data_IF_539556694524
#
_entry.id   IF_539556694524
#
_cell.length_a   1.000
_cell.length_b   1.000
_cell.length_c   1.000
_cell.angle_alpha   90.00
_cell.angle_beta   90.00
_cell.angle_gamma   90.00
#
_symmetry.space_group_name_H-M   'P 1'
#
loop_
_entity.id
_entity.type
_entity.pdbx_description
1 polymer ?
#
# COMPACT_ATOMS: atom_id res chain seq x y z
N UNK A 1 -57.54 -36.91 4.09
CA UNK A 1 -57.93 -35.44 3.66
C UNK A 1 -57.50 -35.27 2.93
N UNK A 2 -57.06 -34.81 1.83
CA UNK A 2 -57.18 -33.92 0.93
C UNK A 2 -56.84 -32.46 1.22
N UNK A 3 -55.29 -31.78 1.12
CA UNK A 3 -55.20 -30.50 -0.03
C UNK A 3 -53.81 -30.97 -0.37
N UNK A 4 -53.88 -31.10 -1.83
CA UNK A 4 -54.17 -30.25 -2.92
C UNK A 4 -53.27 -28.82 -2.90
N UNK A 5 -51.55 -29.24 -3.83
CA UNK A 5 -51.34 -28.14 -4.98
C UNK A 5 -49.77 -28.43 -5.41
N UNK A 6 -49.79 -29.76 -6.35
CA UNK A 6 -49.86 -29.21 -7.58
C UNK A 6 -48.57 -28.63 -8.29
N UNK A 7 -47.74 -28.90 -8.09
CA UNK A 7 -46.31 -28.22 -9.41
C UNK A 7 -46.92 -28.16 -10.72
N UNK A 8 -45.53 -27.89 -11.67
CA UNK A 8 -44.09 -27.53 -12.03
C UNK A 8 -43.91 -26.40 -12.64
N UNK A 9 -42.47 -26.58 -13.07
CA UNK A 9 -41.94 -26.07 -14.13
C UNK A 9 -41.63 -25.32 -14.84
N UNK A 10 -39.93 -24.99 -14.92
CA UNK A 10 -38.76 -24.01 -15.77
C UNK A 10 -38.72 -25.10 -16.69
N UNK A 11 -38.95 -24.09 -17.94
CA UNK A 11 -38.61 -24.00 -19.45
C UNK A 11 -39.00 -23.33 -20.20
N UNK A 12 -37.24 -22.94 -20.82
CA UNK A 12 -36.68 -22.23 -22.09
C UNK A 12 -38.12 -20.75 -22.53
N UNK A 13 -37.42 -19.81 -23.39
CA UNK A 13 -37.97 -19.12 -24.19
C UNK A 13 -36.42 -17.81 -24.06
N UNK A 14 -35.70 -17.72 -24.95
CA UNK A 14 -34.95 -17.19 -25.44
C UNK A 14 -34.65 -17.24 -26.90
N UNK A 15 -35.23 -16.85 -27.75
CA UNK A 15 -35.00 -16.61 -28.98
C UNK A 15 -36.26 -16.09 -30.05
N UNK A 16 -35.86 -14.93 -30.21
CA UNK A 16 -35.81 -14.21 -31.81
C UNK A 16 -36.10 -13.11 -32.13
N UNK A 17 -35.05 -12.43 -33.16
CA UNK A 17 -35.90 -11.24 -33.93
C UNK A 17 -35.17 -9.72 -33.19
N UNK A 18 -34.11 -9.38 -33.91
CA UNK A 18 -34.11 -8.71 -35.09
C UNK A 18 -32.41 -8.11 -35.31
N UNK A 19 -31.30 -8.47 -36.11
CA UNK A 19 -30.43 -7.77 -36.25
C UNK A 19 -31.00 -6.36 -37.49
N UNK A 20 -30.38 -5.23 -37.75
CA UNK A 20 -30.25 -4.14 -38.32
C UNK A 20 -28.92 -3.29 -38.57
N UNK A 21 -28.04 -2.98 -39.54
CA UNK A 21 -27.37 -2.20 -39.63
C UNK A 21 -27.20 -0.66 -39.30
N UNK A 22 -26.18 -0.04 -38.89
CA UNK A 22 -26.24 1.30 -40.11
C UNK A 22 -25.03 1.62 -39.94
N UNK A 23 -24.86 1.31 -40.94
CA UNK A 23 -23.34 1.81 -41.51
C UNK A 23 -23.51 3.91 -41.86
N UNK A 24 -22.39 3.81 -41.63
CA UNK A 24 -22.36 5.92 -42.12
C UNK A 24 -21.05 6.42 -42.08
N UNK A 25 -20.34 6.03 -43.20
CA UNK A 25 -19.03 6.90 -43.42
C UNK A 25 -20.08 8.08 -44.16
N UNK A 26 -19.61 9.23 -44.19
CA UNK A 26 -19.33 10.39 -44.98
C UNK A 26 -18.37 11.33 -45.25
N UNK A 27 -17.73 11.29 -46.01
CA UNK A 27 -16.65 12.30 -46.59
C UNK A 27 -16.68 13.74 -46.40
N UNK A 28 -16.32 14.83 -45.73
CA UNK A 28 -16.07 16.07 -46.42
C UNK A 28 -15.20 16.36 -47.10
N UNK A 29 -14.91 16.75 -48.71
CA UNK A 29 -14.17 17.55 -49.13
C UNK A 29 -14.58 18.81 -49.50
N UNK A 30 -13.64 20.00 -49.38
CA UNK A 30 -13.46 21.21 -50.13
C UNK A 30 -14.63 21.91 -50.69
N UNK A 31 -14.33 23.34 -50.63
CA UNK A 31 -13.75 24.31 -51.42
C UNK A 31 -14.28 25.51 -50.55
N UNK A 32 -12.83 26.03 -50.63
CA UNK A 32 -11.78 27.41 -51.23
C UNK A 32 -13.03 29.13 -51.05
N UNK A 33 -11.78 29.76 -50.60
CA UNK A 33 -11.27 30.82 -51.46
C UNK A 33 -10.61 32.29 -50.99
N UNK A 34 -9.76 32.56 -50.21
CA UNK A 34 -8.87 33.70 -50.52
C UNK A 34 -9.24 35.08 -49.54
N UNK A 35 -8.19 35.72 -48.98
CA UNK A 35 -7.27 37.05 -49.08
C UNK A 35 -6.45 37.30 -47.92
N UNK A 36 -5.39 37.81 -48.51
CA UNK A 36 -3.86 38.34 -47.81
C UNK A 36 -4.23 39.31 -46.73
N UNK A 37 -3.69 39.09 -45.71
CA UNK A 37 -2.85 40.64 -45.73
C UNK A 37 -2.22 40.73 -44.06
N UNK A 38 -0.71 40.63 -43.86
CA UNK A 38 0.40 40.91 -43.00
C UNK A 38 0.02 41.79 -42.17
N UNK A 39 0.58 41.12 -40.83
CA UNK A 39 0.90 41.54 -39.42
C UNK A 39 1.84 40.79 -39.03
N UNK A 40 3.18 41.30 -38.34
CA UNK A 40 3.48 40.49 -37.26
C UNK A 40 3.31 40.83 -35.93
N UNK A 41 3.38 39.50 -34.93
CA UNK A 41 3.52 39.42 -33.34
C UNK A 41 4.38 38.42 -33.08
N UNK A 42 4.48 38.09 -31.64
CA UNK A 42 5.81 37.47 -31.63
C UNK A 42 5.88 36.01 -30.99
N UNK A 43 7.02 34.95 -31.33
CA UNK A 43 7.86 33.65 -30.79
C UNK A 43 6.57 33.27 -29.80
N UNK A 44 6.05 32.44 -30.31
CA UNK A 44 5.61 31.10 -29.31
C UNK A 44 7.03 30.58 -29.32
N UNK A 45 7.43 30.57 -28.09
CA UNK A 45 8.16 29.33 -27.26
C UNK A 45 8.04 27.94 -27.30
N UNK A 46 8.57 27.41 -27.95
CA UNK A 46 8.98 25.59 -28.28
C UNK A 46 8.48 24.96 -26.76
N UNK A 47 7.32 24.63 -26.66
CA UNK A 47 7.23 23.36 -25.84
C UNK A 47 7.94 22.20 -26.10
N UNK A 48 9.23 22.01 -25.90
CA UNK A 48 9.94 20.80 -25.55
C UNK A 48 9.54 19.82 -24.19
N UNK A 49 8.31 19.12 -24.92
CA UNK A 49 8.07 17.56 -24.93
C UNK A 49 9.83 17.01 -24.25
N UNK A 50 10.15 17.16 -23.05
CA UNK A 50 11.32 16.33 -22.72
C UNK A 50 10.86 15.25 -22.51
N UNK A 51 11.00 14.42 -23.36
CA UNK A 51 11.09 12.66 -24.04
C UNK A 51 12.62 12.47 -23.10
N UNK A 52 13.24 13.22 -22.23
CA UNK A 52 14.46 12.65 -21.76
C UNK A 52 14.25 12.31 -19.91
N UNK A 53 13.33 11.69 -19.36
CA UNK A 53 12.87 10.90 -17.87
C UNK A 53 12.77 9.50 -17.81
N UNK A 54 12.91 8.87 -18.68
CA UNK A 54 12.69 7.61 -18.34
C UNK A 54 13.76 6.57 -17.98
N UNK A 55 14.17 7.31 -16.87
CA UNK A 55 14.56 6.30 -15.72
C UNK A 55 13.29 6.60 -14.76
N UNK A 56 12.64 5.06 -15.01
CA UNK A 56 11.64 4.59 -14.40
C UNK A 56 11.95 4.39 -13.16
N UNK A 57 12.00 5.06 -11.55
CA UNK A 57 12.28 4.47 -10.65
C UNK A 57 11.14 3.24 -10.17
N UNK A 58 11.27 1.58 -11.03
CA UNK A 58 10.83 1.19 -10.99
C UNK A 58 9.36 1.20 -9.90
N UNK A 59 8.40 1.20 -9.82
CA UNK A 59 7.10 1.36 -8.89
C UNK A 59 7.65 0.04 -7.80
N UNK A 60 7.17 0.25 -6.60
CA UNK A 60 6.94 -0.77 -5.72
C UNK A 60 6.00 -0.67 -5.29
N UNK A 61 5.39 -1.93 -5.07
CA UNK A 61 4.12 -2.20 -4.24
C UNK A 61 4.73 -2.65 -2.89
N UNK A 62 3.75 -2.43 -1.62
CA UNK A 62 4.04 -2.33 -0.73
C UNK A 62 2.81 -3.14 0.35
N UNK A 63 3.08 -4.37 0.80
CA UNK A 63 2.23 -4.75 1.90
C UNK A 63 2.39 -4.93 3.33
N UNK A 64 1.65 -4.75 3.89
CA UNK A 64 1.67 -4.73 5.95
C UNK A 64 0.55 -5.53 5.79
N UNK A 65 1.02 -6.73 6.34
CA UNK A 65 -0.07 -8.00 6.21
C UNK A 65 -0.09 -8.65 7.67
N UNK A 66 -0.87 -8.00 8.37
CA UNK A 66 -0.45 -8.58 9.95
C UNK A 66 -1.69 -10.29 10.38
N UNK A 67 -1.11 -10.63 10.82
CA UNK A 67 -1.73 -12.14 11.10
C UNK A 67 -1.89 -12.40 12.58
N UNK A 68 -3.52 -12.65 12.86
CA UNK A 68 -3.91 -13.68 13.80
C UNK A 68 -3.19 -15.56 14.11
N UNK A 69 -3.14 -15.85 14.98
CA UNK A 69 -3.15 -17.13 15.06
C UNK A 69 -4.41 -17.96 15.73
N UNK A 70 -4.67 -18.85 15.27
CA UNK A 70 -5.67 -19.59 15.85
C UNK A 70 -5.15 -20.44 17.29
N UNK A 71 -5.58 -20.44 18.17
CA UNK A 71 -5.41 -21.12 19.58
C UNK A 71 -5.07 -22.31 19.47
N UNK A 72 -5.72 -23.22 18.34
CA UNK A 72 -5.71 -25.06 17.80
C UNK A 72 -3.84 -25.05 17.74
N UNK A 73 -3.06 -23.96 17.52
CA UNK A 73 -2.12 -23.73 17.15
C UNK A 73 -0.93 -24.74 18.04
N UNK A 74 -1.20 -24.28 19.58
CA UNK A 74 -0.84 -24.68 20.43
C UNK A 74 -1.06 -25.55 20.77
N UNK A 75 -1.72 -26.70 20.33
CA UNK A 75 -1.82 -28.10 20.14
C UNK A 75 -0.93 -29.03 19.02
N UNK A 76 -0.52 -27.92 18.67
CA UNK A 76 0.53 -28.88 17.79
C UNK A 76 1.69 -29.51 18.54
N UNK A 77 2.28 -30.39 18.27
CA UNK A 77 3.32 -30.90 19.11
C UNK A 77 4.77 -30.19 18.66
N UNK A 78 5.79 -30.16 19.46
CA UNK A 78 6.80 -29.33 19.12
C UNK A 78 7.29 -29.72 17.77
N UNK A 79 7.84 -31.04 17.15
CA UNK A 79 7.92 -31.48 16.11
C UNK A 79 7.55 -31.02 14.71
N UNK A 80 6.09 -30.65 15.03
CA UNK A 80 5.20 -29.74 13.96
C UNK A 80 5.41 -28.44 14.10
N UNK A 81 5.91 -27.90 15.23
CA UNK A 81 6.29 -26.48 15.22
C UNK A 81 7.27 -26.32 15.07
N UNK A 82 8.36 -26.78 15.20
CA UNK A 82 9.63 -26.87 14.43
C UNK A 82 9.58 -27.36 12.58
N UNK A 83 9.16 -28.58 12.24
CA UNK A 83 8.32 -28.70 11.02
C UNK A 83 7.80 -26.98 10.21
N UNK A 84 7.20 -26.55 10.75
CA UNK A 84 6.43 -25.46 10.02
C UNK A 84 7.27 -24.46 10.41
N UNK A 85 7.89 -24.15 11.60
CA UNK A 85 9.19 -23.35 11.42
C UNK A 85 9.82 -23.20 10.35
N UNK A 86 10.32 -24.44 9.51
CA UNK A 86 11.40 -24.75 8.83
C UNK A 86 11.16 -24.40 7.66
N UNK A 87 9.40 -25.28 7.50
CA UNK A 87 8.68 -25.00 5.97
C UNK A 87 8.18 -23.33 5.39
N UNK A 88 8.17 -22.57 6.76
CA UNK A 88 7.50 -20.98 6.49
C UNK A 88 8.74 -20.42 5.82
N UNK A 89 10.08 -20.63 6.97
CA UNK A 89 11.30 -19.89 6.46
C UNK A 89 11.64 -20.41 4.80
N UNK A 90 11.67 -21.36 4.71
CA UNK A 90 12.03 -22.03 3.45
C UNK A 90 11.37 -21.24 1.85
N UNK A 91 10.28 -21.04 2.51
CA UNK A 91 9.29 -20.31 1.52
C UNK A 91 9.33 -18.67 1.49
N UNK A 92 9.80 -18.17 2.68
CA UNK A 92 9.88 -16.62 2.84
C UNK A 92 11.05 -16.77 2.49
N UNK A 93 12.48 -17.22 2.54
CA UNK A 93 13.73 -17.43 1.45
C UNK A 93 13.77 -17.31 0.17
N UNK A 94 12.77 -18.36 -0.15
CA UNK A 94 12.44 -18.40 -1.40
C UNK A 94 11.64 -17.10 -2.56
N UNK A 95 11.08 -16.53 -1.77
CA UNK A 95 10.46 -15.19 -1.70
C UNK A 95 11.15 -14.12 -2.33
N UNK A 96 11.99 -14.35 -0.96
CA UNK A 96 13.07 -12.85 -1.17
C UNK A 96 13.66 -12.55 -2.28
N UNK A 97 14.19 -13.79 -3.17
CA UNK A 97 15.13 -13.71 -4.29
C UNK A 97 13.98 -13.01 -5.38
N UNK A 98 12.74 -12.84 -4.71
CA UNK A 98 12.31 -11.30 -5.95
C UNK A 98 11.59 -10.52 -5.53
N UNK A 99 11.61 -10.21 -3.90
CA UNK A 99 11.04 -9.06 -3.40
C UNK A 99 11.54 -9.00 -2.26
N UNK A 100 11.98 -8.08 -1.58
CA UNK A 100 11.95 -7.50 -0.08
C UNK A 100 10.92 -7.77 1.39
N UNK A 101 11.38 -8.97 1.89
CA UNK A 101 10.15 -9.16 2.99
C UNK A 101 10.54 -9.19 4.52
N UNK A 102 10.50 -8.33 5.12
CA UNK A 102 10.24 -7.98 6.40
C UNK A 102 9.56 -8.50 7.76
N UNK A 103 9.87 -9.76 8.57
CA UNK A 103 8.95 -9.93 9.58
C UNK A 103 8.62 -9.10 10.97
N UNK A 104 8.09 -9.10 11.58
CA UNK A 104 8.18 -8.61 12.87
C UNK A 104 6.85 -8.93 13.56
N UNK A 105 6.94 -9.08 15.36
CA UNK A 105 6.29 -9.93 16.03
C UNK A 105 5.53 -8.50 16.53
N UNK A 106 4.37 -8.92 17.30
CA UNK A 106 3.28 -8.09 17.67
C UNK A 106 2.70 -8.57 18.74
N UNK A 107 3.28 -9.48 19.51
CA UNK A 107 2.43 -10.48 20.31
C UNK A 107 3.19 -9.63 21.52
N UNK A 108 1.88 -9.29 22.26
CA UNK A 108 1.77 -8.79 23.28
C UNK A 108 1.43 -6.99 23.63
N UNK A 109 1.58 -6.77 22.05
CA UNK A 109 1.40 -5.18 21.87
C UNK A 109 -0.09 -5.06 21.58
N UNK A 110 -0.67 -5.97 20.17
CA UNK A 110 -1.67 -6.03 19.73
C UNK A 110 -2.66 -7.08 20.24
N UNK A 111 -4.10 -7.13 20.45
CA UNK A 111 -4.87 -8.05 20.28
C UNK A 111 -5.48 -8.99 19.09
N UNK A 112 -5.35 -7.93 18.26
CA UNK A 112 -6.18 -8.36 16.78
C UNK A 112 -4.57 -9.04 15.85
N UNK A 113 -3.33 -9.17 16.65
CA UNK A 113 -2.47 -9.83 15.98
C UNK A 113 -1.28 -9.92 16.39
N UNK A 114 -0.90 -11.58 16.23
CA UNK A 114 0.90 -12.02 16.73
C UNK A 114 1.96 -11.42 16.16
N UNK A 115 2.15 -11.05 14.66
CA UNK A 115 2.73 -10.68 13.47
C UNK A 115 2.64 -10.16 12.58
N UNK A 116 3.48 -9.54 11.77
CA UNK A 116 3.15 -8.46 10.84
C UNK A 116 4.34 -9.18 9.58
N UNK A 117 3.79 -9.39 8.23
CA UNK A 117 4.87 -9.40 7.10
C UNK A 117 4.81 -8.40 6.28
N UNK A 118 5.74 -7.24 6.12
CA UNK A 118 5.99 -6.08 5.60
C UNK A 118 6.29 -6.86 4.56
N UNK A 119 6.10 -6.49 3.16
CA UNK A 119 6.40 -7.09 1.82
C UNK A 119 7.04 -5.84 0.80
N UNK A 120 7.86 -5.94 0.32
CA UNK A 120 7.79 -4.58 -1.05
C UNK A 120 8.31 -5.36 -1.92
N UNK A 121 7.48 -5.18 -2.91
CA UNK A 121 7.39 -5.98 -4.62
C UNK A 121 7.67 -5.10 -5.58
N UNK A 122 8.22 -5.06 -7.00
CA UNK A 122 8.26 -4.78 -7.91
C UNK A 122 7.08 -5.69 -8.26
N UNK A 123 6.20 -6.49 -8.45
CA UNK A 123 4.96 -7.09 -9.07
C UNK A 123 4.13 -7.10 -7.89
N UNK A 124 2.80 -6.77 -7.87
CA UNK A 124 1.88 -7.11 -7.39
C UNK A 124 0.95 -8.87 -7.34
N UNK A 125 1.67 -9.56 -8.42
CA UNK A 125 1.06 -10.77 -8.83
C UNK A 125 2.04 -11.39 -7.68
N UNK A 126 3.44 -11.23 -7.64
CA UNK A 126 4.21 -11.65 -6.86
C UNK A 126 3.64 -11.37 -5.05
N UNK A 127 3.40 -10.77 -4.91
CA UNK A 127 2.54 -10.72 -3.33
C UNK A 127 1.38 -11.53 -2.93
N UNK A 128 0.40 -11.74 -4.29
CA UNK A 128 -0.56 -12.83 -3.99
C UNK A 128 -0.20 -14.15 -4.00
N UNK A 129 0.93 -14.39 -5.06
CA UNK A 129 2.02 -15.79 -4.95
C UNK A 129 1.61 -16.33 -3.97
N UNK A 130 2.68 -15.10 -2.80
CA UNK A 130 3.72 -15.42 -1.64
C UNK A 130 2.39 -15.68 -0.71
N UNK A 131 0.93 -14.89 -0.81
CA UNK A 131 0.28 -15.15 0.14
C UNK A 131 -0.82 -16.33 0.12
N UNK A 132 -0.45 -16.63 -1.85
CA UNK A 132 -1.90 -17.97 -1.60
C UNK A 132 -0.73 -19.21 -1.19
N UNK A 133 0.49 -19.36 -1.27
CA UNK A 133 1.29 -19.85 -1.09
C UNK A 133 1.89 -20.06 0.61
N UNK A 134 1.75 -18.90 1.64
CA UNK A 134 1.89 -18.92 2.73
C UNK A 134 0.20 -19.92 3.50
N UNK A 135 -0.97 -19.66 2.79
CA UNK A 135 -1.99 -20.58 3.34
C UNK A 135 -1.77 -22.31 2.90
N UNK A 136 -0.65 -22.63 1.92
CA UNK A 136 -0.60 -23.79 1.84
C UNK A 136 0.28 -24.62 2.51
N UNK A 137 0.77 -23.50 3.54
CA UNK A 137 1.96 -24.47 4.84
C UNK A 137 1.36 -25.18 5.59
N UNK A 138 1.75 -25.52 6.59
CA UNK A 138 1.70 -26.20 7.95
C UNK A 138 0.81 -24.70 8.64
N UNK A 139 1.87 -24.09 9.14
CA UNK A 139 1.32 -22.17 9.62
C UNK A 139 0.34 -21.74 9.27
N UNK A 140 0.12 -21.87 7.86
CA UNK A 140 -0.57 -20.98 7.25
C UNK A 140 -2.39 -21.76 7.43
N UNK A 141 -2.51 -22.57 7.71
CA UNK A 141 -3.92 -23.63 8.25
C UNK A 141 -4.21 -22.89 9.84
N UNK A 142 -3.31 -22.09 10.53
CA UNK A 142 -3.56 -21.71 11.81
C UNK A 142 -3.47 -20.39 12.20
N UNK A 143 -3.57 -19.74 10.66
CA UNK A 143 -2.92 -18.11 11.14
C UNK A 143 -3.89 -17.19 10.09
N UNK A 144 -4.87 -16.27 10.29
CA UNK A 144 -5.46 -15.69 9.76
C UNK A 144 -5.19 -14.52 9.39
N UNK A 145 -5.38 -13.13 8.26
CA UNK A 145 -5.03 -11.97 7.71
C UNK A 145 -5.92 -11.31 8.77
N UNK A 146 -5.80 -10.15 9.31
CA UNK A 146 -7.15 -9.63 10.24
C UNK A 146 -6.86 -8.26 9.61
N UNK A 147 -5.56 -7.89 9.19
CA UNK A 147 -5.29 -6.47 8.31
C UNK A 147 -4.01 -6.24 7.46
N UNK A 148 -5.14 -5.97 6.05
CA UNK A 148 -3.72 -5.77 5.07
C UNK A 148 -3.97 -4.77 4.43
N UNK A 149 -2.90 -4.10 4.37
CA UNK A 149 -2.75 -2.38 3.51
C UNK A 149 -1.82 -2.72 2.65
N UNK A 150 -2.37 -2.08 1.57
CA UNK A 150 -1.64 -1.84 0.31
C UNK A 150 -1.47 -1.17 -0.21
N UNK A 151 0.18 -0.42 -0.34
CA UNK A 151 0.55 1.03 -0.99
C UNK A 151 1.33 0.97 -1.91
N UNK A 152 1.81 2.08 -1.99
CA UNK A 152 2.63 1.98 -3.73
C UNK A 152 3.65 3.68 -3.43
N UNK A 153 5.02 3.12 -3.76
CA UNK A 153 5.63 4.56 -4.67
C UNK A 153 5.48 5.29 -5.14
N UNK A 154 5.38 6.69 -4.52
CA UNK A 154 5.70 7.97 -5.30
C UNK A 154 6.07 9.18 -5.14
N UNK A 155 6.58 9.48 -6.29
CA UNK A 155 7.35 10.29 -5.86
C UNK A 155 6.65 11.89 -5.35
N UNK A 156 7.52 12.01 -4.28
CA UNK A 156 6.84 13.43 -3.17
C UNK A 156 6.53 14.96 -3.84
N UNK A 157 5.38 15.13 -3.92
CA UNK A 157 5.01 16.45 -4.45
C UNK A 157 5.66 17.73 -3.75
N UNK A 158 6.10 17.79 -2.82
CA UNK A 158 6.79 18.63 -1.18
C UNK A 158 8.25 18.53 -1.10
N UNK A 159 8.83 17.76 -1.62
CA UNK A 159 10.13 17.24 -1.09
C UNK A 159 10.89 16.25 -2.37
N UNK A 160 11.78 16.38 -2.65
CA UNK A 160 12.98 15.70 -3.54
C UNK A 160 13.89 15.12 -2.49
N UNK A 161 13.97 15.60 -1.18
CA UNK A 161 15.07 15.54 -0.16
C UNK A 161 15.14 14.65 1.07
N UNK A 162 13.71 13.71 0.93
CA UNK A 162 13.39 12.92 2.04
C UNK A 162 13.98 11.36 1.42
N UNK A 163 14.78 10.86 1.68
CA UNK A 163 15.32 9.71 1.46
C UNK A 163 14.43 8.96 2.32
N UNK A 164 14.11 7.90 1.23
CA UNK A 164 13.07 7.04 2.35
C UNK A 164 13.93 5.76 2.67
N UNK A 165 13.37 4.93 3.93
CA UNK A 165 14.07 3.93 4.58
C UNK A 165 14.04 2.72 3.57
N UNK A 166 13.20 2.64 2.85
CA UNK A 166 13.01 1.38 1.76
C UNK A 166 14.27 1.60 0.67
N UNK A 167 14.27 3.39 0.90
CA UNK A 167 15.38 3.33 -0.70
C UNK A 167 16.78 3.11 -0.02
N UNK A 168 17.21 3.12 0.99
CA UNK A 168 18.80 2.17 1.33
C UNK A 168 18.53 0.91 1.93
N UNK A 169 19.83 0.77 1.35
CA UNK A 169 20.05 -0.71 1.17
C UNK A 169 20.50 -1.25 2.53
N UNK A 170 20.18 -0.11 4.15
CA UNK A 170 20.53 -1.08 5.59
C UNK A 170 19.34 -1.55 5.87
N UNK A 171 20.12 -2.31 7.05
CA UNK A 171 19.22 -3.11 7.86
C UNK A 171 17.84 -2.37 8.31
N UNK A 172 16.72 -3.64 8.55
CA UNK A 172 15.64 -2.84 9.30
C UNK A 172 16.39 -2.51 10.63
N UNK A 173 15.37 -0.79 11.35
CA UNK A 173 15.52 -1.15 12.83
C UNK A 173 14.93 -2.12 13.60
N UNK A 174 14.91 -1.68 15.27
CA UNK A 174 14.11 -2.81 16.03
C UNK A 174 13.40 -2.37 16.40
N UNK A 175 12.27 -1.73 16.05
CA UNK A 175 10.92 -1.15 16.13
C UNK A 175 10.43 -0.58 14.77
N UNK A 176 9.37 -0.88 14.48
CA UNK A 176 8.66 -0.10 13.07
C UNK A 176 7.01 0.27 13.63
N UNK A 177 6.47 1.54 13.41
CA UNK A 177 5.31 1.75 14.08
C UNK A 177 4.66 2.03 12.93
N UNK A 178 3.43 1.45 12.60
CA UNK A 178 3.00 1.20 10.67
C UNK A 178 1.47 1.79 10.90
N UNK A 179 1.19 2.63 10.39
CA UNK A 179 -0.40 3.01 10.60
C UNK A 179 -0.85 3.77 9.62
N UNK A 180 -2.56 3.85 8.76
CA UNK A 180 -2.84 4.11 7.69
C UNK A 180 -3.11 5.67 8.16
N UNK A 181 -2.89 6.77 7.61
CA UNK A 181 -3.48 7.93 7.09
C UNK A 181 -4.65 8.78 6.41
N UNK A 182 -5.58 9.21 6.54
CA UNK A 182 -6.21 9.65 5.53
C UNK A 182 -6.43 11.26 6.21
N UNK A 183 -6.26 12.54 4.83
CA UNK A 183 -6.55 13.72 5.17
C UNK A 183 -8.00 14.01 4.61
N UNK A 184 -8.47 14.97 5.18
CA UNK A 184 -9.78 15.49 4.83
C UNK A 184 -9.56 16.13 3.48
N UNK A 185 -10.74 16.28 2.68
CA UNK A 185 -10.97 16.67 1.32
C UNK A 185 -10.81 18.01 0.84
N UNK A 186 -10.77 19.25 2.32
CA UNK A 186 -10.67 20.37 2.02
C UNK A 186 -8.81 19.99 1.99
N UNK A 187 -7.92 19.83 2.47
CA UNK A 187 -6.53 19.36 2.23
C UNK A 187 -6.25 19.15 0.68
N UNK A 188 -7.14 18.65 -0.05
CA UNK A 188 -6.85 18.45 -1.58
C UNK A 188 -7.20 19.85 -2.34
N UNK A 189 -8.05 20.32 -1.64
CA UNK A 189 -8.38 21.61 -2.78
C UNK A 189 -7.68 22.88 -2.35
N UNK A 190 -7.12 22.85 -1.18
CA UNK A 190 -6.12 23.88 -0.74
C UNK A 190 -5.34 24.32 -2.23
N UNK A 191 -5.15 25.64 -2.43
CA UNK A 191 -3.80 25.82 -3.08
C UNK A 191 -2.61 24.84 -2.95
N UNK A 192 -1.62 24.99 -3.95
CA UNK A 192 -0.64 24.11 -3.96
C UNK A 192 0.14 25.01 -2.49
N UNK A 193 0.74 26.17 -3.01
CA UNK A 193 1.62 26.67 -2.20
C UNK A 193 1.42 27.12 -0.62
N UNK A 194 -0.41 26.95 -0.34
CA UNK A 194 -0.33 27.00 0.87
C UNK A 194 -0.20 25.37 1.41
N UNK A 195 -0.41 24.39 0.90
CA UNK A 195 -0.04 22.96 1.20
C UNK A 195 1.68 22.77 1.50
N UNK A 196 2.28 23.40 0.61
CA UNK A 196 3.48 23.89 0.68
C UNK A 196 4.13 24.07 1.90
N UNK A 197 4.00 25.13 1.95
CA UNK A 197 4.02 26.03 3.33
C UNK A 197 4.21 25.09 4.89
N UNK A 198 2.61 24.22 4.70
CA UNK A 198 2.55 23.94 5.93
C UNK A 198 3.56 22.10 5.94
N UNK A 199 3.60 21.68 4.74
CA UNK A 199 4.27 20.26 4.69
C UNK A 199 5.96 20.89 4.91
N UNK A 200 5.99 22.38 4.45
CA UNK A 200 7.78 22.53 4.78
C UNK A 200 7.68 22.78 6.62
N UNK A 201 6.87 23.14 7.02
CA UNK A 201 6.78 23.68 8.40
C UNK A 201 6.95 21.73 8.85
N UNK A 202 6.01 20.82 8.51
CA UNK A 202 5.63 19.61 8.55
C UNK A 202 7.18 19.13 8.88
N UNK A 203 8.15 19.02 7.65
CA UNK A 203 9.29 18.53 6.78
C UNK A 203 10.04 19.05 8.18
N UNK A 204 10.37 20.05 8.63
CA UNK A 204 11.20 20.60 9.61
C UNK A 204 11.17 20.64 10.50
N UNK A 205 10.10 19.92 11.16
CA UNK A 205 9.89 19.20 12.67
C UNK A 205 10.18 18.31 12.38
N UNK A 206 10.24 16.85 11.05
CA UNK A 206 10.78 15.74 11.45
C UNK A 206 12.32 15.88 11.46
N UNK A 207 12.78 17.02 10.72
CA UNK A 207 14.11 16.51 10.49
C UNK A 207 14.72 16.91 11.59
N UNK A 208 14.07 17.40 12.91
CA UNK A 208 14.95 16.99 14.38
C UNK A 208 14.60 16.01 14.92
N UNK A 209 14.53 14.98 14.37
CA UNK A 209 14.21 13.27 14.57
C UNK A 209 14.97 12.88 13.40
N UNK A 210 16.12 13.11 13.35
CA UNK A 210 17.02 11.89 11.77
C UNK A 210 16.87 10.58 12.74
N UNK A 211 17.37 10.53 13.55
CA UNK A 211 17.40 8.94 13.80
C UNK A 211 16.39 7.72 13.48
N UNK A 212 14.82 8.39 13.25
CA UNK A 212 14.01 8.05 12.62
C UNK A 212 13.90 7.95 11.09
N UNK A 213 13.69 6.72 10.79
CA UNK A 213 13.54 6.20 9.13
C UNK A 213 11.89 6.40 8.84
N UNK A 214 11.93 6.97 8.10
CA UNK A 214 10.30 7.33 7.49
C UNK A 214 9.82 6.73 6.09
N UNK A 215 8.89 5.34 5.84
CA UNK A 215 8.60 4.72 5.23
C UNK A 215 7.50 5.30 4.82
N UNK A 216 7.67 6.53 3.56
CA UNK A 216 5.78 6.82 3.17
C UNK A 216 5.87 6.18 2.09
N UNK A 217 4.35 5.77 1.86
CA UNK A 217 3.74 5.05 0.78
C UNK A 217 2.35 5.68 0.81
N UNK A 218 1.46 5.03 -0.95
CA UNK A 218 0.75 6.05 -1.17
C UNK A 218 -0.22 4.95 -1.61
N UNK A 219 -1.85 5.00 -1.18
CA UNK A 219 -3.01 4.27 -1.24
C UNK A 219 -3.93 4.04 -2.15
N UNK A 220 -3.68 5.78 -2.50
CA UNK A 220 -5.00 6.33 -3.86
C UNK A 220 -6.21 5.33 -4.33
N UNK A 221 -6.55 4.99 -4.31
CA UNK A 221 -7.77 4.56 -5.31
C UNK A 221 -7.06 2.91 -5.70
N UNK A 222 -6.75 2.63 -4.37
CA UNK A 222 -6.25 0.84 -4.44
C UNK A 222 -6.44 -0.09 -2.97
N UNK A 223 -6.67 1.10 -2.02
CA UNK A 223 -6.94 0.74 -0.37
C UNK A 223 -7.83 2.24 0.13
N UNK A 224 -8.12 1.80 1.09
CA UNK A 224 -9.02 2.97 2.39
C UNK A 224 -8.23 4.07 2.82
N UNK A 225 -6.81 3.93 2.87
CA UNK A 225 -6.14 5.27 3.13
C UNK A 225 -5.87 5.85 2.15
N UNK A 226 -5.24 7.18 2.61
CA UNK A 226 -4.44 7.86 1.39
C UNK A 226 -2.83 7.49 1.77
N UNK A 227 -2.68 7.39 2.63
CA UNK A 227 -1.15 6.92 2.55
C UNK A 227 -0.72 5.58 3.92
N UNK A 228 0.02 4.88 3.94
CA UNK A 228 0.49 4.07 5.07
C UNK A 228 1.67 4.93 5.05
N UNK A 229 2.04 5.02 6.48
CA UNK A 229 3.60 5.43 6.88
C UNK A 229 4.09 3.82 7.83
N UNK A 230 5.14 4.16 7.81
CA UNK A 230 6.06 3.32 8.69
C UNK A 230 6.93 3.79 8.91
N UNK A 231 7.19 4.31 10.52
CA UNK A 231 8.17 4.45 11.06
C UNK A 231 9.35 3.60 11.68
N UNK A 232 10.44 3.39 11.21
CA UNK A 232 11.77 2.59 11.97
C UNK A 232 12.30 3.11 12.56
N UNK A 233 12.71 2.79 13.99
CA UNK A 233 14.00 3.35 15.15
C UNK A 233 14.13 2.62 16.07
N UNK A 234 15.44 2.76 16.85
CA UNK A 234 15.76 1.61 17.76
C UNK A 234 14.96 2.47 19.40
N UNK A 235 14.90 3.68 19.27
CA UNK A 235 13.86 4.48 20.47
C UNK A 235 12.64 4.76 20.03
N UNK A 236 11.58 4.42 20.81
CA UNK A 236 10.33 4.14 20.57
C UNK A 236 9.67 5.81 21.93
N UNK A 237 10.64 6.36 22.78
CA UNK A 237 10.49 7.38 23.22
C UNK A 237 10.45 8.13 22.29
N UNK A 238 11.60 8.43 21.95
CA UNK A 238 12.26 9.50 20.38
C UNK A 238 10.69 9.38 19.44
N UNK A 239 10.54 8.48 19.05
CA UNK A 239 9.14 8.28 18.24
C UNK A 239 8.12 9.39 18.51
N UNK A 240 7.72 8.77 20.18
CA UNK A 240 7.21 9.26 20.96
C UNK A 240 6.28 11.01 20.91
N UNK A 241 7.99 11.68 21.06
CA UNK A 241 8.21 12.97 21.12
C UNK A 241 8.23 13.63 19.62
N UNK A 242 8.33 12.69 18.46
CA UNK A 242 8.30 13.18 17.20
C UNK A 242 6.61 13.39 16.88
N UNK A 243 5.70 12.21 16.88
CA UNK A 243 4.24 12.24 16.88
C UNK A 243 3.94 13.94 17.58
N UNK A 244 4.43 13.86 18.98
CA UNK A 244 3.68 15.29 19.52
C UNK A 244 3.98 16.51 19.23
N UNK A 245 4.93 16.35 18.22
CA UNK A 245 5.48 17.84 17.59
C UNK A 245 5.47 17.73 16.47
N UNK A 246 4.90 16.86 15.36
CA UNK A 246 4.04 16.92 14.63
C UNK A 246 2.63 16.78 14.23
N UNK A 247 2.18 16.76 15.74
CA UNK A 247 0.69 17.19 16.21
C UNK A 247 0.64 18.61 16.21
N UNK A 248 1.47 19.53 17.17
CA UNK A 248 1.53 20.78 16.85
C UNK A 248 1.44 21.68 15.60
N UNK A 249 1.45 20.88 14.68
CA UNK A 249 2.06 21.38 13.26
C UNK A 249 0.63 21.66 12.33
N UNK A 250 0.38 22.89 11.43
CA UNK A 250 -0.90 23.53 10.49
C UNK A 250 -1.20 22.24 9.85
N UNK A 251 -0.65 21.59 9.79
CA UNK A 251 -1.20 20.12 9.20
C UNK A 251 -1.93 19.29 9.26
N UNK A 252 -2.06 19.28 10.55
CA UNK A 252 -2.27 18.30 11.46
C UNK A 252 -3.87 18.98 11.77
N UNK A 253 -4.28 19.93 11.38
CA UNK A 253 -5.75 20.27 10.82
C UNK A 253 -6.21 19.77 9.75
N UNK A 254 -5.83 18.76 9.10
CA UNK A 254 -6.85 17.88 8.06
C UNK A 254 -6.22 16.41 8.14
N UNK A 255 -6.14 15.98 9.06
CA UNK A 255 -6.04 14.75 9.56
C UNK A 255 -7.22 14.23 9.72
N UNK A 256 -8.13 13.17 9.41
CA UNK A 256 -9.17 12.98 9.52
C UNK A 256 -9.02 11.30 10.34
N UNK A 257 -7.76 10.69 9.53
CA UNK A 257 -7.29 9.39 10.35
C UNK A 257 -5.87 9.14 10.45
N UNK A 258 -5.50 9.13 11.94
CA UNK A 258 -3.95 8.47 11.95
C UNK A 258 -3.97 6.88 13.28
N UNK A 259 -4.85 6.26 13.08
CA UNK A 259 -5.44 5.35 13.72
C UNK A 259 -5.53 4.03 12.92
N UNK A 260 -5.41 2.64 13.66
CA UNK A 260 -4.20 2.20 14.51
C UNK A 260 -3.34 2.59 14.31
N UNK A 261 -2.26 2.79 15.35
CA UNK A 261 -1.03 3.15 15.31
C UNK A 261 -0.25 1.71 16.13
N UNK A 262 0.25 1.15 15.04
CA UNK A 262 0.68 -0.43 15.45
C UNK A 262 2.11 -0.72 15.46
N UNK A 263 2.77 -0.62 16.86
CA UNK A 263 4.08 -1.04 16.93
C UNK A 263 4.68 -2.57 17.03
N UNK A 264 5.46 -2.57 16.38
CA UNK A 264 6.28 -3.74 16.24
C UNK A 264 7.70 -4.09 16.17
N UNK A 265 7.98 -5.52 16.46
CA UNK A 265 9.43 -5.49 17.21
C UNK A 265 9.46 -6.35 16.24
N UNK A 266 11.03 -5.63 15.33
CA UNK A 266 11.80 -7.16 14.38
C UNK A 266 12.18 -8.02 15.03
N UNK A 267 11.87 -8.85 14.85
CA UNK A 267 12.13 -10.57 15.07
C UNK A 267 12.67 -11.61 13.45
N UNK A 268 12.95 -12.32 13.41
CA UNK A 268 13.34 -13.53 12.83
C UNK A 268 11.56 -14.17 12.58
N UNK A 269 11.32 -14.89 11.48
CA UNK A 269 10.26 -15.36 11.93
C UNK A 269 10.40 -17.49 12.73
N UNK A 270 11.36 -17.53 12.63
CA UNK A 270 11.62 -18.78 13.52
C UNK A 270 11.12 -18.42 15.37
N UNK A 271 11.96 -17.27 15.44
CA UNK A 271 11.56 -16.46 16.99
C UNK A 271 10.39 -16.34 17.34
N UNK A 272 9.58 -15.79 15.76
CA UNK A 272 8.11 -15.54 16.25
C UNK A 272 7.09 -16.60 16.33
N UNK A 273 7.70 -18.04 15.40
CA UNK A 273 6.73 -18.89 15.34
C UNK A 273 6.85 -20.04 16.52
N UNK A 274 8.43 -20.02 17.26
CA UNK A 274 8.76 -20.46 18.65
C UNK A 274 7.72 -19.84 19.88
N UNK A 275 7.78 -18.52 20.03
CA UNK A 275 6.97 -17.42 20.44
C UNK A 275 5.31 -18.26 20.80
N UNK A 276 4.48 -18.18 19.23
CA UNK A 276 3.23 -18.60 19.21
C UNK A 276 2.59 -19.93 20.59
N UNK A 277 3.60 -20.23 21.70
CA UNK A 277 3.14 -21.23 22.34
C UNK A 277 3.31 -22.63 21.93
#
# INVERSE_FOLDING_TARGET
>A
MRNKNKSPSEVDNLSSIKKNEIDNSNKREENGVSATTTTKDPELSDAKTDESDNKINSEKFFTFTFYKVDPKWRWLNEMGKDESSREFLELLNAARKRMKIITYSTIGLRHESEFMIWTISPSLENIQVLASKIYTTILGKYIEPTSTYLSLTRKSSYSNQVKLGFETEEEPLQYVVVYPFIKSREWYLLPFEKRKEMMEEHIRVGRKYPEIRLNTTYSFGIDDQDFMLAFETDNLSRFQNLIIDLRETQVSKYIIKDTPMIPCVLKNIEEIIKSLG
#
